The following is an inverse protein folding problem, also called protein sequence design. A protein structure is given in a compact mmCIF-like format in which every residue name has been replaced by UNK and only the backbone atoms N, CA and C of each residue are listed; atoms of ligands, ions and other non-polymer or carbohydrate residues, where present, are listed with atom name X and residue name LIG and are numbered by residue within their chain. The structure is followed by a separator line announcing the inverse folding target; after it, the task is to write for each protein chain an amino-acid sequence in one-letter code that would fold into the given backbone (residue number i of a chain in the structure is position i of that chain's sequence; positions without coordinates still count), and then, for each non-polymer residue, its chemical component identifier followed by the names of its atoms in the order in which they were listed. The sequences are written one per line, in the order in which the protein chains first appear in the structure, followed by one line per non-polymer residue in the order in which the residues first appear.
data_IF_458528373468
#
_entry.id   IF_458528373468
#
_cell.length_a   1.000
_cell.length_b   1.000
_cell.length_c   1.000
_cell.angle_alpha   90.00
_cell.angle_beta   90.00
_cell.angle_gamma   90.00
#
_symmetry.space_group_name_H-M   'P 1'
#
loop_
_entity.id
_entity.type
_entity.pdbx_description
1 polymer ?
#
# COMPACT_ATOMS: atom_id res chain seq x y z
N UNK A 1 -22.93 0.67 -19.20
CA UNK A 1 -23.08 1.42 -17.67
C UNK A 1 -22.79 0.85 -16.61
N UNK A 2 -22.30 1.69 -15.62
CA UNK A 2 -22.69 1.14 -14.39
C UNK A 2 -23.65 1.42 -12.96
N UNK A 3 -24.17 0.50 -12.71
CA UNK A 3 -25.48 0.33 -11.68
C UNK A 3 -25.15 0.34 -10.56
N UNK A 4 -24.77 1.72 -8.98
CA UNK A 4 -24.60 1.68 -8.23
C UNK A 4 -25.71 1.05 -7.70
N UNK A 5 -26.59 0.45 -8.08
CA UNK A 5 -27.61 -0.46 -7.08
C UNK A 5 -27.24 -1.46 -6.85
N UNK A 6 -26.72 -2.31 -7.76
CA UNK A 6 -25.87 -3.58 -7.74
C UNK A 6 -24.51 -3.65 -6.81
N UNK A 7 -23.91 -2.62 -6.24
CA UNK A 7 -22.52 -2.50 -5.53
C UNK A 7 -23.07 -2.74 -4.40
N UNK A 8 -22.39 -4.13 -3.38
CA UNK A 8 -22.89 -4.58 -2.33
C UNK A 8 -22.43 -3.52 -1.07
N UNK A 9 -22.63 -3.10 0.03
CA UNK A 9 -22.82 -2.00 0.58
C UNK A 9 -22.74 -2.33 2.12
N UNK A 10 -21.91 -2.28 2.73
CA UNK A 10 -21.67 -2.25 4.59
C UNK A 10 -22.64 -1.24 5.39
N UNK A 11 -23.05 -0.81 4.49
CA UNK A 11 -23.50 0.90 5.64
C UNK A 11 -24.88 0.88 4.52
N UNK A 12 -26.35 1.38 5.05
CA UNK A 12 -27.50 1.19 4.67
C UNK A 12 -27.10 2.87 5.02
N UNK A 13 -27.78 3.46 3.80
CA UNK A 13 -28.03 4.96 3.57
C UNK A 13 -26.91 5.87 2.63
N UNK A 14 -25.93 5.45 2.35
CA UNK A 14 -25.28 5.89 1.35
C UNK A 14 -25.81 6.60 0.58
N UNK A 15 -25.89 7.44 -0.03
CA UNK A 15 -25.72 8.62 -1.07
C UNK A 15 -25.34 7.91 -2.96
N UNK A 16 -25.99 8.11 -3.63
CA UNK A 16 -25.25 7.80 -5.28
C UNK A 16 -23.90 8.33 -5.23
N UNK A 17 -23.50 10.09 -4.67
CA UNK A 17 -21.88 10.00 -4.82
C UNK A 17 -21.10 9.50 -4.26
N UNK A 18 -21.69 9.14 -2.51
CA UNK A 18 -21.02 8.54 -1.75
C UNK A 18 -20.25 7.21 -2.44
N UNK A 19 -21.15 6.71 -3.13
CA UNK A 19 -21.06 5.25 -3.66
C UNK A 19 -20.50 5.13 -4.86
N UNK A 20 -20.21 6.25 -5.61
CA UNK A 20 -19.31 6.62 -6.88
C UNK A 20 -18.06 6.91 -6.40
N UNK A 21 -17.60 7.73 -5.26
CA UNK A 21 -16.08 7.82 -5.22
C UNK A 21 -15.62 7.51 -3.73
N UNK A 22 -17.11 6.24 -3.30
CA UNK A 22 -16.05 5.31 -1.84
C UNK A 22 -14.92 4.40 -2.38
N UNK A 23 -13.92 4.92 -1.68
CA UNK A 23 -12.40 4.15 -1.35
C UNK A 23 -12.48 2.87 -0.28
N UNK A 24 -13.79 2.47 0.03
CA UNK A 24 -13.47 1.36 0.97
C UNK A 24 -12.31 0.30 -0.18
N UNK A 25 -11.66 -0.34 0.90
CA UNK A 25 -10.65 -1.24 0.41
C UNK A 25 -11.42 -2.90 0.15
N UNK A 26 -10.50 -3.60 -0.07
CA UNK A 26 -10.62 -4.87 -0.10
C UNK A 26 -11.70 -4.91 -1.54
N UNK A 27 -11.73 -4.59 -2.65
CA UNK A 27 -12.20 -4.45 -3.62
C UNK A 27 -11.78 -4.62 -4.84
N UNK A 28 -12.20 -5.26 -5.79
CA UNK A 28 -11.88 -5.28 -7.34
C UNK A 28 -12.93 -5.56 -8.19
N UNK A 29 -11.83 -4.70 -9.49
CA UNK A 29 -12.98 -4.68 -10.68
C UNK A 29 -12.70 -5.68 -11.27
N UNK A 30 -13.35 -6.40 -12.29
CA UNK A 30 -12.51 -7.64 -12.89
C UNK A 30 -13.53 -7.12 -14.12
N UNK A 31 -12.84 -7.23 -15.56
CA UNK A 31 -14.05 -7.48 -16.87
C UNK A 31 -13.58 -8.61 -17.23
N UNK A 32 -14.62 -9.08 -17.24
CA UNK A 32 -14.63 -10.85 -17.71
C UNK A 32 -15.43 -10.59 -19.72
N UNK A 33 -15.40 -11.48 -19.92
CA UNK A 33 -16.24 -11.98 -21.89
C UNK A 33 -17.55 -12.03 -21.14
N UNK A 34 -18.49 -11.37 -22.23
CA UNK A 34 -20.00 -11.40 -21.41
C UNK A 34 -20.60 -13.26 -21.05
N UNK A 35 -19.76 -14.25 -22.24
CA UNK A 35 -20.09 -15.37 -22.18
C UNK A 35 -19.66 -15.98 -20.81
N UNK A 36 -18.46 -15.76 -20.37
CA UNK A 36 -18.15 -16.29 -18.85
C UNK A 36 -18.51 -15.17 -17.32
N UNK A 37 -19.52 -14.67 -17.97
CA UNK A 37 -19.61 -13.80 -16.34
C UNK A 37 -20.04 -15.18 -14.93
N UNK A 38 -21.20 -15.71 -15.84
CA UNK A 38 -21.65 -16.61 -14.79
C UNK A 38 -20.70 -17.82 -14.08
N UNK A 39 -19.93 -18.13 -15.21
CA UNK A 39 -18.87 -19.41 -14.76
C UNK A 39 -17.79 -18.63 -13.50
N UNK A 40 -17.48 -17.26 -13.75
CA UNK A 40 -16.77 -16.26 -12.89
C UNK A 40 -17.24 -16.52 -11.39
N UNK A 41 -18.42 -15.81 -11.55
CA UNK A 41 -19.42 -15.77 -10.42
C UNK A 41 -19.52 -16.97 -9.65
N UNK A 42 -19.81 -18.63 -10.66
CA UNK A 42 -19.81 -19.67 -9.78
C UNK A 42 -18.56 -19.81 -9.03
N UNK A 43 -17.69 -19.51 -9.78
CA UNK A 43 -15.88 -19.81 -8.68
C UNK A 43 -15.55 -18.56 -8.15
N UNK A 44 -16.14 -17.58 -7.71
CA UNK A 44 -15.95 -16.65 -6.96
C UNK A 44 -16.98 -16.83 -5.36
N UNK A 45 -18.21 -17.75 -5.74
CA UNK A 45 -19.10 -18.52 -4.74
C UNK A 45 -18.48 -19.46 -3.78
N UNK A 46 -17.50 -20.05 -5.00
CA UNK A 46 -16.83 -21.42 -3.98
C UNK A 46 -15.85 -20.87 -3.31
N UNK A 47 -15.35 -19.99 -3.62
CA UNK A 47 -14.03 -19.16 -2.88
C UNK A 47 -14.66 -18.44 -1.85
N UNK A 48 -16.05 -18.56 -1.48
CA UNK A 48 -16.69 -17.80 -0.44
C UNK A 48 -16.33 -16.09 -0.79
N UNK A 49 -16.11 -15.68 -1.93
CA UNK A 49 -16.17 -14.32 -2.13
C UNK A 49 -17.42 -13.65 -2.92
N UNK A 50 -17.95 -12.51 -1.87
CA UNK A 50 -18.70 -11.27 -2.72
C UNK A 50 -18.43 -10.86 -4.34
N UNK A 51 -18.86 -11.51 -5.39
CA UNK A 51 -18.76 -11.11 -6.64
C UNK A 51 -20.26 -10.26 -7.13
N UNK A 52 -20.41 -9.44 -8.09
CA UNK A 52 -21.36 -9.32 -8.75
C UNK A 52 -21.29 -7.79 -10.04
N UNK A 53 -22.20 -8.30 -11.13
CA UNK A 53 -22.06 -7.91 -12.07
C UNK A 53 -22.70 -5.98 -12.02
N UNK A 54 -21.80 -5.47 -11.84
CA UNK A 54 -22.50 -4.02 -11.53
C UNK A 54 -22.43 -3.10 -13.31
N UNK A 55 -21.20 -3.30 -13.92
CA UNK A 55 -21.28 -2.65 -15.33
C UNK A 55 -21.13 -3.39 -15.95
N UNK A 56 -21.93 -2.84 -17.87
CA UNK A 56 -21.36 -3.63 -18.57
C UNK A 56 -20.45 -2.24 -19.65
N UNK A 57 -19.41 -2.65 -20.75
CA UNK A 57 -18.85 -2.04 -20.98
C UNK A 57 -19.72 -1.53 -22.36
N UNK A 58 -19.48 -0.29 -22.54
CA UNK A 58 -19.96 0.51 -23.68
C UNK A 58 -19.42 0.63 -24.72
N UNK A 59 -19.86 0.66 -26.22
CA UNK A 59 -18.75 1.68 -27.25
C UNK A 59 -18.91 3.25 -26.92
N UNK A 60 -19.73 3.84 -26.66
CA UNK A 60 -19.90 5.59 -25.96
C UNK A 60 -18.62 5.69 -25.37
N UNK A 61 -17.90 6.33 -25.75
CA UNK A 61 -16.65 6.95 -24.40
C UNK A 61 -17.14 7.94 -23.72
N UNK A 62 -17.91 7.48 -22.64
CA UNK A 62 -18.51 7.83 -21.71
C UNK A 62 -18.48 7.37 -19.78
N UNK A 63 -18.30 7.78 -19.27
CA UNK A 63 -18.31 7.49 -17.30
C UNK A 63 -20.05 7.70 -17.63
N UNK A 64 -20.88 6.28 -17.24
CA UNK A 64 -21.87 6.38 -16.80
C UNK A 64 -22.35 6.03 -15.65
N UNK A 65 -22.98 6.56 -14.44
CA UNK A 65 -22.96 5.61 -13.47
C UNK A 65 -25.00 6.16 -12.98
N UNK A 66 -25.33 5.23 -13.02
CA UNK A 66 -26.98 4.92 -12.92
C UNK A 66 -26.84 4.18 -10.94
N UNK A 67 -28.06 5.17 -10.58
CA UNK A 67 -28.30 4.99 -9.24
C UNK A 67 -30.01 5.24 -8.84
N UNK A 68 -30.96 4.03 -8.31
CA UNK A 68 -31.99 4.53 -8.73
C UNK A 68 -32.74 4.72 -9.82
N UNK A 69 -32.29 4.20 -11.19
CA UNK A 69 -32.73 4.64 -12.27
C UNK A 69 -32.66 6.27 -12.66
N UNK A 70 -31.60 7.03 -11.92
CA UNK A 70 -31.56 8.32 -12.49
C UNK A 70 -29.64 8.51 -12.98
N UNK A 71 -29.61 8.86 -14.25
CA UNK A 71 -28.20 8.83 -14.34
C UNK A 71 -27.14 10.27 -12.94
N UNK A 72 -26.38 9.57 -11.91
CA UNK A 72 -25.88 10.85 -11.40
C UNK A 72 -24.09 11.24 -11.64
N UNK A 73 -23.98 10.60 -12.59
CA UNK A 73 -22.32 10.94 -13.54
C UNK A 73 -23.01 10.15 -14.64
N UNK A 74 -22.18 11.22 -15.59
CA UNK A 74 -22.24 10.93 -16.89
C UNK A 74 -21.11 12.27 -17.40
N UNK A 75 -20.01 11.48 -17.30
CA UNK A 75 -18.77 12.10 -17.90
C UNK A 75 -18.45 11.61 -19.32
N UNK A 76 -17.55 12.80 -20.27
CA UNK A 76 -17.08 11.92 -21.26
C UNK A 76 -15.45 11.26 -21.30
N UNK A 77 -14.94 10.05 -21.71
CA UNK A 77 -13.45 9.52 -21.20
C UNK A 77 -12.52 10.72 -21.79
N UNK A 78 -12.88 11.36 -22.96
CA UNK A 78 -11.94 12.53 -22.97
C UNK A 78 -11.05 13.60 -22.04
N UNK A 79 -12.70 13.72 -20.94
CA UNK A 79 -12.72 14.81 -20.17
C UNK A 79 -11.84 14.42 -18.76
N UNK A 80 -12.22 13.11 -18.54
CA UNK A 80 -11.52 12.29 -17.55
C UNK A 80 -9.56 12.19 -17.99
N UNK A 81 -9.46 11.94 -18.92
CA UNK A 81 -8.58 11.68 -19.34
C UNK A 81 -7.34 12.96 -19.70
N UNK A 82 -7.93 14.50 -19.19
CA UNK A 82 -6.75 16.13 -19.15
C UNK A 82 -6.04 16.18 -17.77
N UNK A 83 -6.31 15.00 -17.12
CA UNK A 83 -5.35 15.18 -16.17
C UNK A 83 -4.99 16.19 -14.83
N UNK A 84 -5.82 17.30 -15.36
CA UNK A 84 -6.35 18.27 -14.12
C UNK A 84 -5.43 19.44 -15.28
N UNK A 85 -5.59 20.79 -14.87
CA UNK A 85 -4.75 21.91 -15.39
C UNK A 85 -3.28 21.88 -14.94
N UNK A 86 -2.36 22.20 -15.26
CA UNK A 86 -0.88 22.34 -15.49
C UNK A 86 -1.19 23.85 -14.07
N UNK A 87 -0.28 23.32 -13.30
CA UNK A 87 -0.01 24.21 -11.94
C UNK A 87 1.81 24.23 -11.76
N UNK A 88 1.75 25.36 -11.69
CA UNK A 88 3.27 26.44 -11.58
C UNK A 88 3.07 26.72 -10.35
N UNK A 89 4.16 26.70 -9.32
CA UNK A 89 4.53 27.09 -8.41
C UNK A 89 5.85 27.29 -8.15
N UNK A 90 6.03 28.62 -7.19
CA UNK A 90 7.39 29.20 -7.33
C UNK A 90 7.78 28.59 -6.26
N UNK A 91 8.79 27.71 -6.14
CA UNK A 91 9.87 27.52 -4.63
C UNK A 91 10.93 27.79 -4.76
N UNK A 92 11.72 28.66 -3.40
CA UNK A 92 12.25 28.97 -2.86
C UNK A 92 13.51 27.70 -2.45
N UNK A 93 14.36 27.12 -2.74
CA UNK A 93 14.79 26.02 -1.95
C UNK A 93 16.49 26.38 -1.91
N UNK A 94 16.86 26.89 -1.05
CA UNK A 94 18.00 26.86 0.24
C UNK A 94 19.09 25.74 -0.38
N UNK A 95 20.19 26.04 -0.67
CA UNK A 95 21.15 25.17 -0.82
C UNK A 95 21.63 24.62 0.62
N UNK A 96 21.47 23.54 1.12
CA UNK A 96 21.73 22.57 2.54
C UNK A 96 23.47 23.14 3.11
N UNK A 97 23.42 23.45 3.94
CA UNK A 97 25.03 23.49 4.41
C UNK A 97 26.17 22.38 4.00
N UNK A 98 27.11 22.83 3.36
CA UNK A 98 27.55 21.44 2.84
C UNK A 98 28.35 20.78 4.71
N UNK A 99 28.45 21.41 5.29
CA UNK A 99 28.69 21.01 6.62
C UNK A 99 27.82 20.03 7.63
N UNK A 100 26.61 20.85 7.26
CA UNK A 100 25.21 19.92 8.17
C UNK A 100 25.11 18.66 6.67
N UNK A 101 25.61 18.05 6.28
CA UNK A 101 25.71 17.00 5.54
C UNK A 101 25.40 15.17 6.15
N UNK A 102 24.09 15.54 5.99
CA UNK A 102 23.47 14.23 6.74
C UNK A 102 23.79 12.47 6.28
N UNK A 103 24.37 12.77 5.04
CA UNK A 103 25.51 11.51 4.80
C UNK A 103 27.09 11.07 5.67
N UNK A 104 27.55 12.46 5.86
CA UNK A 104 28.20 12.47 6.76
C UNK A 104 28.63 12.07 8.12
N UNK A 105 26.96 12.56 8.72
CA UNK A 105 26.59 12.28 9.75
C UNK A 105 26.70 10.51 10.15
N UNK A 106 27.12 10.17 10.71
CA UNK A 106 27.78 8.52 11.00
C UNK A 106 27.07 8.12 12.41
N UNK A 107 27.19 9.02 13.52
CA UNK A 107 27.32 8.57 14.80
C UNK A 107 25.98 9.52 15.48
N UNK A 108 25.51 9.13 16.44
CA UNK A 108 24.40 9.94 17.57
C UNK A 108 25.20 10.69 18.15
N UNK A 109 24.35 12.15 18.70
CA UNK A 109 24.88 13.01 19.56
C UNK A 109 25.66 12.47 20.65
N UNK A 110 25.52 10.88 21.23
CA UNK A 110 25.38 10.19 22.53
C UNK A 110 26.48 9.56 22.29
N UNK A 111 26.72 9.16 20.94
CA UNK A 111 28.02 8.59 20.42
C UNK A 111 29.32 9.29 20.21
N UNK A 112 28.87 10.25 19.83
CA UNK A 112 30.03 11.63 19.80
C UNK A 112 30.51 12.22 20.53
N UNK A 113 29.92 12.16 21.99
CA UNK A 113 30.14 12.71 23.14
C UNK A 113 31.11 11.85 23.60
N UNK A 114 30.55 10.31 23.91
CA UNK A 114 31.13 9.49 24.37
C UNK A 114 32.94 9.44 23.50
N UNK A 115 33.19 9.22 22.58
CA UNK A 115 34.20 9.17 21.83
C UNK A 115 34.85 10.43 22.20
N UNK A 116 34.60 11.52 22.03
CA UNK A 116 35.60 13.01 22.40
C UNK A 116 35.65 12.68 24.17
N UNK A 117 35.12 12.08 24.75
CA UNK A 117 35.11 11.93 26.33
C UNK A 117 36.46 10.49 26.33
N UNK A 118 36.57 9.66 25.17
CA UNK A 118 37.38 8.43 25.49
C UNK A 118 36.93 7.51 25.71
N UNK A 119 35.67 7.27 26.23
CA UNK A 119 34.75 6.04 26.81
C UNK A 119 34.16 5.26 25.71
N UNK A 120 35.13 4.65 24.89
CA UNK A 120 34.75 3.39 24.28
C UNK A 120 33.37 2.74 24.96
N UNK A 121 33.49 1.76 25.91
CA UNK A 121 32.19 1.37 26.01
C UNK A 121 30.84 2.06 26.01
N UNK A 122 30.75 3.58 26.50
CA UNK A 122 29.53 4.13 26.37
C UNK A 122 29.39 4.28 25.13
N UNK A 123 29.97 5.22 24.34
CA UNK A 123 29.73 4.99 22.65
C UNK A 123 29.12 3.66 22.04
N UNK A 124 29.55 2.18 22.57
CA UNK A 124 28.89 1.35 22.11
C UNK A 124 27.68 1.08 22.44
N UNK A 125 27.71 1.05 24.16
CA UNK A 125 26.23 1.15 24.07
C UNK A 125 25.04 1.99 24.00
N UNK A 126 25.66 3.27 23.71
CA UNK A 126 24.57 3.75 22.74
C UNK A 126 24.22 3.99 21.44
N UNK A 127 25.52 3.02 20.49
CA UNK A 127 25.00 2.68 19.44
C UNK A 127 24.14 2.08 19.34
N UNK A 128 24.60 0.77 20.33
CA UNK A 128 23.49 -0.11 20.09
C UNK A 128 22.45 0.15 20.69
N UNK A 129 21.88 1.24 21.75
CA UNK A 129 20.65 1.55 22.16
C UNK A 129 19.75 2.18 21.02
N UNK A 130 20.48 2.67 19.68
CA UNK A 130 19.82 3.75 18.76
C UNK A 130 18.98 2.97 17.86
N UNK A 131 17.67 3.40 18.20
CA UNK A 131 16.60 2.78 16.91
C UNK A 131 16.92 2.34 15.51
N UNK A 132 18.00 2.33 14.93
CA UNK A 132 18.23 2.33 13.60
C UNK A 132 19.09 0.90 13.89
N UNK A 133 19.81 0.85 14.67
CA UNK A 133 21.07 -0.14 15.15
C UNK A 133 20.67 -1.70 15.90
N UNK A 134 19.27 -0.99 16.95
CA UNK A 134 19.00 -2.18 18.17
C UNK A 134 18.09 -3.39 17.02
N UNK A 135 18.09 -4.04 17.94
CA UNK A 135 17.65 -5.12 17.36
C UNK A 135 16.12 -4.97 16.97
N UNK A 136 15.61 -5.50 16.02
CA UNK A 136 14.11 -5.37 15.34
C UNK A 136 13.48 -6.67 15.37
N UNK A 137 13.66 -7.32 16.62
CA UNK A 137 13.60 -9.02 16.41
C UNK A 137 12.05 -8.99 17.01
N UNK A 138 11.84 -7.59 18.07
CA UNK A 138 10.37 -7.62 18.78
C UNK A 138 9.42 -7.32 17.93
N UNK A 139 9.56 -6.10 16.62
CA UNK A 139 9.02 -5.98 15.64
C UNK A 139 8.45 -7.24 14.50
N UNK A 140 9.66 -7.77 14.31
CA UNK A 140 9.72 -8.93 13.06
C UNK A 140 8.81 -10.16 13.70
N UNK A 141 8.95 -10.72 14.87
CA UNK A 141 8.32 -11.64 15.17
C UNK A 141 6.93 -11.60 15.47
N UNK A 142 6.30 -10.60 14.93
CA UNK A 142 4.92 -9.92 15.16
C UNK A 142 4.05 -10.37 13.56
N UNK A 143 4.97 -10.48 12.79
CA UNK A 143 4.72 -11.27 11.64
C UNK A 143 4.90 -12.82 11.36
N UNK A 144 3.93 -13.16 10.54
CA UNK A 144 3.95 -14.41 10.37
C UNK A 144 5.57 -14.88 9.03
N UNK A 145 6.78 -15.13 8.78
CA UNK A 145 7.21 -15.40 8.08
C UNK A 145 7.41 -16.29 6.94
N UNK A 146 6.59 -17.75 7.64
CA UNK A 146 6.27 -18.78 6.95
C UNK A 146 5.39 -19.40 6.05
N UNK A 147 4.32 -18.29 5.62
CA UNK A 147 3.29 -18.64 5.33
C UNK A 147 3.41 -18.60 3.71
N UNK A 148 2.66 -19.27 3.13
CA UNK A 148 2.84 -20.00 1.73
C UNK A 148 3.63 -20.88 0.93
N UNK A 149 4.51 -21.82 2.03
CA UNK A 149 5.04 -23.01 1.74
C UNK A 149 6.34 -22.76 1.19
N UNK A 150 6.76 -21.53 0.82
CA UNK A 150 7.85 -21.23 -0.45
C UNK A 150 8.77 -20.26 0.57
N UNK A 151 8.65 -19.93 1.66
CA UNK A 151 9.81 -19.57 2.42
C UNK A 151 10.99 -20.58 2.68
N UNK A 152 12.38 -19.90 2.66
CA UNK A 152 13.51 -20.81 2.64
C UNK A 152 14.17 -20.46 4.13
N UNK A 153 14.71 -18.70 4.09
CA UNK A 153 14.86 -18.34 5.01
C UNK A 153 13.94 -17.71 5.99
N UNK A 154 13.89 -18.20 7.09
CA UNK A 154 13.08 -17.58 8.43
C UNK A 154 14.06 -15.71 8.72
N UNK A 155 13.43 -14.98 8.89
CA UNK A 155 13.84 -13.57 9.52
C UNK A 155 15.24 -13.58 10.11
N UNK A 156 15.03 -14.71 11.55
CA UNK A 156 16.27 -14.79 12.04
C UNK A 156 16.73 -15.95 11.93
N UNK A 157 17.86 -16.19 12.19
CA UNK A 157 18.76 -17.83 11.84
C UNK A 157 19.71 -17.75 13.04
N UNK A 158 20.33 -18.60 12.58
CA UNK A 158 21.67 -19.62 13.35
C UNK A 158 21.33 -20.17 14.92
N UNK A 159 21.85 -20.43 15.49
CA UNK A 159 21.45 -21.91 16.72
C UNK A 159 20.51 -21.22 17.87
N UNK A 160 20.54 -19.62 17.38
CA UNK A 160 20.10 -18.89 18.65
C UNK A 160 18.76 -18.52 17.87
N UNK A 161 18.16 -18.31 16.34
CA UNK A 161 17.76 -17.54 15.68
C UNK A 161 17.53 -15.82 16.50
N UNK A 162 18.41 -15.46 16.06
CA UNK A 162 18.98 -14.20 16.59
C UNK A 162 19.68 -13.56 15.94
N UNK A 163 20.33 -13.85 14.36
CA UNK A 163 21.00 -13.34 13.45
C UNK A 163 19.84 -12.77 12.25
N UNK A 164 19.96 -11.35 12.14
CA UNK A 164 18.88 -10.95 10.86
C UNK A 164 19.44 -11.59 9.38
N UNK A 165 18.59 -12.67 8.78
CA UNK A 165 18.81 -12.28 7.20
C UNK A 165 18.58 -10.84 6.65
N UNK A 166 19.70 -10.64 5.90
CA UNK A 166 20.32 -9.78 4.94
C UNK A 166 18.97 -9.62 3.79
N UNK A 167 18.38 -11.25 3.32
CA UNK A 167 17.81 -11.01 2.02
C UNK A 167 16.51 -12.29 2.51
N UNK A 168 15.70 -11.57 1.10
CA UNK A 168 14.20 -12.84 0.78
C UNK A 168 14.59 -13.90 0.56
N UNK A 169 14.85 -14.73 0.52
CA UNK A 169 14.37 -16.16 -0.34
C UNK A 169 13.39 -17.39 -0.40
N UNK A 170 12.71 -17.79 -1.63
CA UNK A 170 11.57 -18.16 -1.68
C UNK A 170 11.92 -18.98 -2.82
N UNK A 171 11.03 -20.26 -2.65
CA UNK A 171 11.06 -21.31 -3.91
C UNK A 171 9.82 -21.05 -5.10
N UNK A 172 10.02 -20.61 -6.07
CA UNK A 172 9.33 -20.65 -7.05
C UNK A 172 8.35 -22.01 -7.52
#
# INVERSE_FOLDING_TARGET
ACRLDKVPKKYAGLDGTELAISESQERMAVVVAPEDVQKFLAFAKEENLEAVEVAVVTKEPRLVLMWRGKEVVNLSRAFLDTNGAHQETNVAVDMPDPKENYLNKIDTPAVSEALAAGDMKKAWLAELADLNVCSQKGLVEMFDGSIGAGSVYMPFGGKYQLTETQSMVAKI
#
